data_IF_732347200068
#
_entry.id   IF_732347200068
#
_cell.length_a   1.000
_cell.length_b   1.000
_cell.length_c   1.000
_cell.angle_alpha   90.00
_cell.angle_beta   90.00
_cell.angle_gamma   90.00
#
_symmetry.space_group_name_H-M   'P 1'
#
loop_
_entity.id
_entity.type
_entity.pdbx_description
1 polymer ?
#
# COMPACT_ATOMS: atom_id res chain seq x y z
N UNK A 1 -1.37 -5.24 22.92
CA UNK A 1 -0.14 -5.17 24.11
C UNK A 1 0.36 -6.18 24.21
N UNK A 2 1.60 -5.93 24.43
CA UNK A 2 2.83 -7.23 24.73
C UNK A 2 2.32 -7.32 25.92
N UNK A 3 2.92 -8.96 26.37
CA UNK A 3 2.56 -9.52 27.41
C UNK A 3 3.37 -9.01 28.57
N UNK A 4 4.80 -8.87 28.15
CA UNK A 4 5.66 -8.56 28.79
C UNK A 4 5.76 -6.91 29.07
N UNK A 5 5.90 -6.28 30.45
CA UNK A 5 6.07 -5.10 30.23
C UNK A 5 7.12 -4.73 29.94
N UNK A 6 7.16 -3.24 29.09
CA UNK A 6 8.79 -2.84 28.18
C UNK A 6 8.90 -1.74 28.66
N UNK A 7 10.00 -1.41 28.99
CA UNK A 7 10.65 -0.14 29.71
C UNK A 7 10.67 1.14 28.41
N UNK A 8 10.67 2.48 28.84
CA UNK A 8 10.27 3.25 28.51
C UNK A 8 11.61 3.36 27.43
N UNK A 9 13.03 3.14 27.83
CA UNK A 9 14.26 2.89 27.15
C UNK A 9 14.14 1.84 25.71
N UNK A 10 13.47 1.24 25.91
CA UNK A 10 13.32 0.34 25.06
C UNK A 10 12.12 0.45 23.77
N UNK A 11 11.28 1.41 24.14
CA UNK A 11 10.30 2.11 23.07
C UNK A 11 11.16 3.15 22.72
N UNK A 12 11.48 4.33 23.38
CA UNK A 12 12.62 5.24 23.07
C UNK A 12 13.40 5.01 22.06
N UNK A 13 14.16 4.08 21.83
CA UNK A 13 15.16 3.24 21.14
C UNK A 13 16.26 4.34 20.48
N UNK A 14 16.26 5.92 21.21
CA UNK A 14 17.53 7.01 21.07
C UNK A 14 18.68 6.31 20.74
N UNK A 15 19.65 5.12 20.83
CA UNK A 15 20.43 4.73 21.11
C UNK A 15 20.87 4.52 19.48
N UNK A 16 19.75 3.19 19.40
CA UNK A 16 20.18 3.28 17.98
C UNK A 16 19.56 3.62 16.67
N UNK A 17 19.37 4.77 16.87
CA UNK A 17 18.95 6.03 15.55
C UNK A 17 18.50 5.25 14.56
N UNK A 18 19.01 5.17 13.31
CA UNK A 18 18.57 5.04 12.23
C UNK A 18 17.63 3.80 12.14
N UNK A 19 18.48 2.85 13.23
CA UNK A 19 17.74 1.27 13.03
C UNK A 19 16.02 1.64 13.98
N UNK A 20 16.21 2.56 14.89
CA UNK A 20 14.58 2.67 15.44
C UNK A 20 13.46 3.24 14.27
N UNK A 21 13.79 3.75 13.44
CA UNK A 21 12.87 4.16 12.50
C UNK A 21 13.16 4.19 11.33
N UNK A 22 13.37 3.17 10.61
CA UNK A 22 14.14 2.48 9.36
C UNK A 22 12.90 3.20 8.05
N UNK A 23 13.44 3.88 7.36
CA UNK A 23 13.04 4.48 6.24
C UNK A 23 13.09 3.33 5.37
N UNK A 24 11.82 2.43 4.47
CA UNK A 24 11.71 1.92 3.85
C UNK A 24 11.47 2.46 2.00
N UNK A 25 12.08 2.07 1.28
CA UNK A 25 12.29 2.78 -0.41
C UNK A 25 11.61 1.47 -1.20
N UNK A 26 10.76 1.72 -1.87
CA UNK A 26 10.50 0.59 -3.10
C UNK A 26 11.49 0.66 -4.01
N UNK A 27 11.55 -0.59 -4.35
CA UNK A 27 12.59 -0.79 -5.33
C UNK A 27 12.87 0.36 -6.85
N UNK A 28 11.97 0.93 -7.27
CA UNK A 28 11.65 1.92 -8.51
C UNK A 28 12.07 3.02 -7.56
N UNK A 29 12.71 3.68 -6.86
CA UNK A 29 12.32 4.88 -6.20
C UNK A 29 13.52 5.51 -6.87
N UNK A 30 14.75 5.26 -7.71
CA UNK A 30 15.58 5.60 -8.13
C UNK A 30 15.39 6.66 -9.08
N UNK A 31 14.04 5.64 -9.84
CA UNK A 31 13.14 6.12 -10.57
C UNK A 31 12.12 7.54 -10.71
N UNK A 32 11.82 7.48 -9.12
CA UNK A 32 10.79 8.43 -8.73
C UNK A 32 11.61 9.44 -8.18
N UNK A 33 12.71 9.57 -7.83
CA UNK A 33 13.63 10.51 -7.60
C UNK A 33 14.04 11.25 -8.80
N UNK A 34 14.81 10.20 -10.01
CA UNK A 34 14.77 10.61 -11.22
C UNK A 34 13.61 11.79 -11.98
N UNK A 35 12.11 11.15 -11.79
CA UNK A 35 11.41 12.27 -12.01
C UNK A 35 10.86 12.73 -11.56
N UNK A 36 11.37 13.62 -10.44
CA UNK A 36 11.51 14.99 -9.60
C UNK A 36 10.13 14.62 -8.81
N UNK A 37 10.10 13.24 -7.98
CA UNK A 37 8.84 12.70 -7.33
C UNK A 37 8.79 13.52 -6.13
N UNK A 38 7.70 14.17 -5.79
CA UNK A 38 7.74 14.13 -4.21
C UNK A 38 7.04 13.11 -3.20
N UNK A 39 7.53 13.17 -2.16
CA UNK A 39 6.91 11.87 -1.14
C UNK A 39 6.42 12.04 -0.25
N UNK A 40 6.04 11.12 0.40
CA UNK A 40 4.74 10.99 1.75
C UNK A 40 5.49 9.44 2.36
N UNK A 41 5.60 10.06 4.00
CA UNK A 41 5.70 9.12 4.83
C UNK A 41 4.27 7.91 4.87
N UNK A 42 4.34 6.88 5.00
CA UNK A 42 2.77 6.11 5.10
C UNK A 42 3.57 5.04 5.91
N UNK A 43 3.57 5.10 6.97
CA UNK A 43 4.31 4.44 7.91
C UNK A 43 5.95 4.34 7.52
N UNK A 44 6.45 3.21 7.79
CA UNK A 44 8.23 3.19 7.47
C UNK A 44 8.28 3.40 6.06
N UNK A 45 7.72 3.63 5.10
CA UNK A 45 7.89 3.56 3.82
C UNK A 45 7.46 5.22 3.55
N UNK A 46 8.38 5.58 2.31
CA UNK A 46 8.46 6.64 1.39
C UNK A 46 8.21 6.58 0.43
N UNK A 47 6.70 7.08 0.15
CA UNK A 47 6.31 6.89 -1.04
C UNK A 47 5.78 7.55 -2.24
N UNK A 48 6.09 7.61 -3.51
CA UNK A 48 6.23 8.70 -4.32
C UNK A 48 4.65 9.32 -4.28
N UNK A 49 4.35 10.31 -3.88
CA UNK A 49 3.15 11.02 -4.00
C UNK A 49 2.31 11.93 -5.17
N UNK A 50 3.60 12.65 -5.45
CA UNK A 50 3.03 13.25 -6.55
C UNK A 50 4.34 13.72 -7.82
N UNK A 51 4.01 14.29 -9.17
CA UNK A 51 5.80 14.45 -9.75
C UNK A 51 5.33 15.89 -10.61
N UNK A 52 5.65 17.09 -10.12
CA UNK A 52 5.29 18.33 -10.22
C UNK A 52 6.27 18.63 -11.36
N UNK A 53 5.66 19.37 -11.96
CA UNK A 53 6.89 20.11 -13.45
C UNK A 53 7.01 21.30 -13.35
N UNK A 54 8.54 21.80 -13.40
CA UNK A 54 9.27 23.09 -13.22
C UNK A 54 8.13 23.88 -12.00
N UNK A 55 8.30 24.33 -11.40
CA UNK A 55 7.59 25.47 -10.48
C UNK A 55 6.11 25.19 -10.64
N UNK A 56 5.50 24.20 -10.84
CA UNK A 56 3.58 23.89 -10.47
C UNK A 56 3.51 23.63 -9.19
N UNK A 57 2.52 24.46 -8.88
CA UNK A 57 1.42 24.21 -7.24
C UNK A 57 1.27 22.86 -7.25
N UNK A 58 0.99 22.68 -6.11
CA UNK A 58 0.56 20.97 -5.65
C UNK A 58 -0.84 21.15 -6.42
N UNK A 59 -1.76 21.65 -5.87
CA UNK A 59 -2.66 21.58 -6.80
C UNK A 59 -2.44 21.07 -8.43
N UNK A 60 -1.94 22.01 -9.18
CA UNK A 60 -2.14 22.29 -10.26
C UNK A 60 -1.57 20.44 -11.03
N UNK A 61 -0.22 20.39 -9.83
CA UNK A 61 0.32 19.07 -10.49
C UNK A 61 -0.81 18.00 -10.13
N UNK A 62 -1.74 17.66 -9.23
CA UNK A 62 -2.70 17.02 -9.08
C UNK A 62 -3.79 16.98 -9.97
N UNK A 63 -4.40 18.01 -10.15
CA UNK A 63 -5.20 18.41 -11.32
C UNK A 63 -4.93 17.87 -12.98
N UNK A 64 -3.67 18.06 -13.27
CA UNK A 64 -3.16 17.50 -13.87
C UNK A 64 -3.14 16.20 -14.16
N UNK A 65 -2.46 15.45 -13.17
CA UNK A 65 -2.38 13.93 -13.10
C UNK A 65 -3.57 13.28 -13.20
N UNK A 66 -4.61 13.86 -12.17
CA UNK A 66 -5.83 13.37 -12.95
C UNK A 66 -6.64 13.59 -14.02
N UNK A 67 -6.47 14.71 -14.81
CA UNK A 67 -6.86 14.60 -16.03
C UNK A 67 -6.15 13.77 -16.83
N UNK A 68 -4.77 13.24 -16.56
CA UNK A 68 -4.24 12.41 -17.33
C UNK A 68 -4.69 11.16 -17.35
N UNK A 69 -4.65 10.59 -16.26
CA UNK A 69 -5.48 9.85 -15.36
C UNK A 69 -6.47 9.14 -16.33
N UNK A 70 -7.30 10.04 -15.77
CA UNK A 70 -8.88 9.80 -16.76
C UNK A 70 -9.13 9.92 -18.47
N UNK A 71 -8.26 10.48 -18.81
CA UNK A 71 -8.14 11.23 -20.54
C UNK A 71 -6.76 10.18 -21.26
N UNK A 72 -5.85 9.82 -20.56
CA UNK A 72 -4.80 8.91 -21.66
C UNK A 72 -4.42 7.94 -20.10
N UNK A 73 -3.15 7.49 -19.96
CA UNK A 73 -2.45 6.39 -19.28
C UNK A 73 -2.18 7.38 -17.83
N UNK A 74 -2.37 6.76 -16.67
CA UNK A 74 -1.30 6.76 -15.10
C UNK A 74 -0.79 4.96 -15.01
N UNK A 75 0.46 5.80 -13.99
CA UNK A 75 1.35 4.45 -13.60
C UNK A 75 0.87 4.88 -11.76
N UNK A 76 0.93 3.84 -11.25
CA UNK A 76 0.87 3.81 -9.92
C UNK A 76 2.10 2.56 -9.25
N UNK A 77 3.04 3.56 -8.47
CA UNK A 77 3.73 2.65 -7.65
C UNK A 77 2.81 1.76 -6.69
N UNK A 78 2.23 0.42 -6.69
CA UNK A 78 1.08 0.08 -5.72
C UNK A 78 2.53 -1.38 -4.62
N UNK A 79 4.15 -0.78 -5.09
CA UNK A 79 4.74 -1.74 -4.37
C UNK A 79 4.80 -1.87 -3.02
N UNK A 80 4.13 -0.68 -1.84
CA UNK A 80 4.31 -0.75 -0.83
C UNK A 80 3.11 -1.57 -0.58
N UNK A 81 1.81 -1.78 -0.76
CA UNK A 81 0.90 -2.73 -0.36
C UNK A 81 1.65 -4.02 -0.35
N UNK A 82 0.83 -4.98 0.70
CA UNK A 82 0.71 -6.38 0.61
C UNK A 82 0.68 -6.97 -0.36
N UNK A 83 0.91 -7.85 -0.95
CA UNK A 83 0.59 -8.90 -1.82
C UNK A 83 0.45 -10.35 -1.56
N UNK A 84 -0.33 -11.53 -0.99
CA UNK A 84 -0.51 -12.56 -0.33
C UNK A 84 -1.29 -13.59 -1.81
N UNK A 85 -0.30 -14.28 -2.21
CA UNK A 85 -0.82 -15.47 -3.52
C UNK A 85 -0.88 -16.33 -2.56
N UNK A 86 -2.40 -16.85 -2.92
CA UNK A 86 -3.30 -18.17 -2.02
C UNK A 86 -3.34 -19.29 -3.21
N UNK A 87 -3.23 -20.50 -3.10
CA UNK A 87 -3.15 -21.20 -4.48
C UNK A 87 -3.71 -22.96 -3.56
N UNK A 88 -4.55 -23.23 -4.00
CA UNK A 88 -5.10 -24.91 -3.80
C UNK A 88 -6.52 -24.46 -4.81
N UNK A 89 -6.81 -26.25 -4.75
CA UNK A 89 -8.47 -26.31 -5.27
C UNK A 89 -9.39 -25.36 -4.02
N UNK A 90 -9.44 -25.62 -2.98
CA UNK A 90 -10.14 -24.66 -2.06
C UNK A 90 -9.73 -23.20 -1.66
N UNK A 91 -8.95 -22.50 -2.47
CA UNK A 91 -8.67 -20.94 -2.68
C UNK A 91 -9.91 -20.36 -2.46
N UNK A 92 -10.94 -20.35 -3.23
CA UNK A 92 -11.92 -19.35 -3.24
C UNK A 92 -13.00 -19.95 -2.36
N UNK A 93 -13.26 -21.02 -1.69
CA UNK A 93 -13.73 -21.70 -0.37
C UNK A 93 -13.21 -20.53 0.42
N UNK A 94 -12.23 -20.60 0.70
CA UNK A 94 -11.42 -19.85 1.89
C UNK A 94 -11.73 -18.36 2.37
N UNK A 95 -11.41 -17.90 0.69
CA UNK A 95 -11.81 -16.63 1.03
C UNK A 95 -12.79 -16.18 1.09
N UNK A 96 -14.06 -16.66 0.89
CA UNK A 96 -15.38 -16.53 1.06
C UNK A 96 -15.82 -16.84 2.78
N UNK A 97 -14.64 -17.68 3.42
CA UNK A 97 -14.67 -17.28 4.67
C UNK A 97 -14.42 -15.82 5.23
N UNK A 98 -13.37 -15.72 5.09
CA UNK A 98 -11.88 -14.50 5.51
C UNK A 98 -13.24 -13.42 4.81
N UNK A 99 -13.71 -12.77 3.75
CA UNK A 99 -13.80 -12.04 3.25
C UNK A 99 -15.44 -12.07 2.93
N UNK A 100 -16.33 -10.60 3.38
CA UNK A 100 -17.83 -10.12 2.66
C UNK A 100 -17.96 -11.13 1.65
N UNK A 101 -17.32 -10.81 0.69
CA UNK A 101 -18.24 -11.48 -1.00
C UNK A 101 -17.99 -12.61 -1.36
N UNK A 102 -18.48 -13.12 -1.94
CA UNK A 102 -18.17 -14.56 -2.47
C UNK A 102 -17.00 -14.53 -3.54
N UNK A 103 -15.99 -15.22 -3.45
CA UNK A 103 -15.04 -15.26 -4.21
C UNK A 103 -14.90 -16.47 -5.13
N UNK A 104 -15.94 -17.71 -4.76
CA UNK A 104 -15.79 -19.04 -5.26
C UNK A 104 -16.81 -18.54 -6.63
N UNK A 105 -16.82 -17.52 -6.98
CA UNK A 105 -17.95 -17.73 -8.15
C UNK A 105 -17.15 -16.35 -8.78
N UNK A 106 -16.07 -16.06 -8.95
CA UNK A 106 -14.54 -15.13 -9.32
C UNK A 106 -14.12 -15.56 -10.60
N UNK A 107 -14.61 -14.93 -11.78
CA UNK A 107 -13.94 -15.61 -12.85
C UNK A 107 -12.37 -15.86 -13.00
N UNK A 108 -11.83 -16.24 -13.43
CA UNK A 108 -10.28 -16.25 -13.81
C UNK A 108 -9.96 -14.98 -14.77
N UNK A 109 -8.76 -14.32 -14.41
CA UNK A 109 -8.52 -13.01 -14.97
C UNK A 109 -9.55 -11.99 -14.82
N UNK A 110 -10.46 -12.28 -13.68
CA UNK A 110 -11.12 -10.97 -13.28
C UNK A 110 -10.82 -10.70 -11.63
N UNK A 111 -11.40 -9.15 -11.44
CA UNK A 111 -10.69 -8.46 -10.14
C UNK A 111 -12.02 -8.24 -9.44
N UNK A 112 -11.97 -8.16 -7.70
CA UNK A 112 -13.07 -7.59 -7.09
C UNK A 112 -12.19 -6.84 -5.89
N UNK A 113 -12.42 -5.94 -5.55
CA UNK A 113 -12.44 -4.92 -4.08
C UNK A 113 -13.30 -5.93 -3.55
N UNK A 114 -12.40 -6.27 -1.99
CA UNK A 114 -13.26 -7.05 -0.95
C UNK A 114 -12.86 -6.75 0.48
N UNK A 115 -13.72 -6.77 1.22
CA UNK A 115 -13.47 -6.50 2.64
C UNK A 115 -12.89 -7.72 3.41
N UNK A 116 -11.88 -7.58 4.21
CA UNK A 116 -11.36 -8.65 5.02
C UNK A 116 -11.94 -8.30 6.37
N UNK A 117 -12.82 -8.68 7.07
CA UNK A 117 -13.34 -7.90 8.75
C UNK A 117 -12.66 -8.84 9.21
N UNK A 118 -11.80 -7.78 10.57
CA UNK A 118 -10.88 -7.85 11.56
C UNK A 118 -12.06 -8.33 12.77
N UNK A 119 -12.01 -9.04 13.89
CA UNK A 119 -12.89 -9.24 14.76
C UNK A 119 -12.89 -8.26 15.81
N UNK A 120 -12.21 -7.60 15.55
CA UNK A 120 -12.02 -6.41 16.61
C UNK A 120 -12.17 -4.60 16.49
N UNK A 121 -12.17 -4.43 15.31
CA UNK A 121 -11.90 -3.14 15.09
C UNK A 121 -11.38 -2.14 14.18
N UNK A 122 -11.05 -3.35 12.83
CA UNK A 122 -10.31 -2.25 11.70
C UNK A 122 -10.68 -3.29 10.62
N UNK A 123 -11.16 -2.23 9.54
CA UNK A 123 -11.58 -2.57 8.88
C UNK A 123 -10.18 -2.75 7.57
N UNK A 124 -9.62 -3.57 7.18
CA UNK A 124 -8.19 -3.30 6.40
C UNK A 124 -8.90 -3.14 4.98
N UNK A 125 -8.58 -2.31 3.88
CA UNK A 125 -8.99 -2.98 2.50
C UNK A 125 -8.06 -3.68 1.76
N UNK A 126 -8.13 -5.10 1.70
CA UNK A 126 -7.19 -5.45 0.32
C UNK A 126 -7.40 -5.03 -0.72
N UNK A 127 -6.94 -4.58 -1.73
CA UNK A 127 -7.00 -4.85 -2.94
C UNK A 127 -6.39 -6.65 -3.70
N UNK A 128 -7.33 -6.82 -4.26
CA UNK A 128 -6.99 -8.50 -4.46
C UNK A 128 -7.16 -8.37 -6.08
N UNK A 129 -6.01 -8.83 -6.55
CA UNK A 129 -5.63 -9.43 -7.98
C UNK A 129 -6.15 -10.87 -7.76
N UNK A 130 -7.00 -11.51 -8.23
CA UNK A 130 -7.30 -12.85 -8.45
C UNK A 130 -6.63 -13.22 -9.50
N UNK A 131 -5.96 -13.97 -9.31
CA UNK A 131 -4.56 -14.47 -11.26
C UNK A 131 -5.32 -15.60 -11.64
#
# INVERSE_FOLDING_TARGET
MPYTPVTLGNIGGRDIKKLFDPVRVTRINDWHVKNNAKFEHVGQWMRAWYYPIKNESFQNTIDREVFNARNKAGILDASTLGKIDIRGPDAGKFLDLIYTNNWSNLKVGKCRYGLMPVSYTHLTLPTTEAV
#
